data_IF_491273352107
#
_entry.id   IF_491273352107
#
_cell.length_a   1.000
_cell.length_b   1.000
_cell.length_c   1.000
_cell.angle_alpha   90.00
_cell.angle_beta   90.00
_cell.angle_gamma   90.00
#
_symmetry.space_group_name_H-M   'P 1'
#
loop_
_entity.id
_entity.type
_entity.pdbx_description
1 polymer ?
#
# COMPACT_ATOMS: atom_id res chain seq x y z
N UNK A 1 -18.04 -0.82 15.34
CA UNK A 1 -17.04 -1.06 15.31
C UNK A 1 -16.91 -0.70 13.73
N UNK A 2 -15.75 0.48 13.74
CA UNK A 2 -15.20 -0.03 12.08
C UNK A 2 -13.75 -0.49 11.89
N UNK A 3 -14.19 -1.68 11.31
CA UNK A 3 -12.88 -2.58 11.48
C UNK A 3 -11.96 -1.56 10.19
N UNK A 4 -10.58 -1.53 10.80
CA UNK A 4 -9.43 -1.28 9.80
C UNK A 4 -8.62 -2.15 8.86
N UNK A 5 -8.95 -2.66 7.38
CA UNK A 5 -8.38 -3.95 6.92
C UNK A 5 -7.10 -3.14 5.54
N UNK A 6 -6.28 -3.35 5.68
CA UNK A 6 -4.95 -3.65 5.30
C UNK A 6 -4.94 -3.95 3.53
N UNK A 7 -5.29 -3.40 2.42
CA UNK A 7 -4.96 -4.69 1.18
C UNK A 7 -3.54 -4.30 0.16
N UNK A 8 -3.12 -5.34 0.62
CA UNK A 8 -1.35 -5.35 -0.50
C UNK A 8 -1.24 -6.68 -0.97
N UNK A 9 -0.24 -6.67 -1.85
CA UNK A 9 -0.15 -7.47 -3.03
C UNK A 9 -0.20 -6.53 -4.27
N UNK A 10 -0.87 -7.92 -5.44
CA UNK A 10 -0.83 -7.50 -6.92
C UNK A 10 -1.71 -6.11 -7.39
N UNK A 11 -1.04 -5.74 -8.47
CA UNK A 11 -1.86 -4.05 -8.39
C UNK A 11 -2.25 -4.24 -9.99
N UNK A 12 -2.29 -5.27 -10.79
CA UNK A 12 -2.60 -5.94 -12.36
C UNK A 12 -4.19 -5.89 -12.14
N UNK A 13 -4.77 -6.08 -11.60
CA UNK A 13 -6.26 -6.80 -11.51
C UNK A 13 -6.94 -5.92 -10.60
N UNK A 14 -8.54 -6.00 -10.58
CA UNK A 14 -9.63 -5.03 -9.91
C UNK A 14 -9.64 -5.73 -8.65
N UNK A 15 -9.01 -6.95 -7.84
CA UNK A 15 -9.55 -7.56 -6.98
C UNK A 15 -9.61 -6.90 -5.47
N UNK A 16 -9.01 -5.55 -5.54
CA UNK A 16 -9.22 -4.53 -4.62
C UNK A 16 -10.50 -3.96 -4.51
N UNK A 17 -10.96 -3.86 -5.57
CA UNK A 17 -11.96 -2.77 -6.08
C UNK A 17 -13.17 -3.96 -5.74
N UNK A 18 -13.34 -5.00 -6.11
CA UNK A 18 -13.97 -6.48 -5.70
C UNK A 18 -14.20 -6.75 -4.31
N UNK A 19 -13.19 -6.01 -3.46
CA UNK A 19 -13.46 -6.59 -2.15
C UNK A 19 -13.99 -5.39 -1.34
N UNK A 20 -13.94 -4.50 -1.84
CA UNK A 20 -14.40 -2.60 -1.60
C UNK A 20 -15.50 -2.97 -1.64
N UNK A 21 -16.26 -2.91 -3.05
CA UNK A 21 -17.38 -2.85 -3.18
C UNK A 21 -18.61 -3.95 -2.88
N UNK A 22 -17.84 -4.97 -2.88
CA UNK A 22 -18.62 -6.42 -2.07
C UNK A 22 -18.94 -6.01 -0.50
N UNK A 23 -17.52 -5.98 0.05
CA UNK A 23 -18.37 -4.86 1.53
C UNK A 23 -19.17 -3.71 1.57
N UNK A 24 -19.19 -2.92 1.06
CA UNK A 24 -20.27 -1.85 0.61
C UNK A 24 -21.45 -2.56 0.44
N UNK A 25 -21.98 -3.04 -0.64
CA UNK A 25 -22.51 -4.11 -1.23
C UNK A 25 -23.51 -4.93 0.36
N UNK A 26 -22.88 -5.35 0.87
CA UNK A 26 -23.16 -6.13 2.71
C UNK A 26 -23.32 -4.93 3.26
N UNK A 27 -23.37 -3.42 3.21
CA UNK A 27 -23.09 -2.50 3.79
C UNK A 27 -22.24 -2.80 5.70
N UNK A 28 -20.90 -4.10 5.25
CA UNK A 28 -20.10 -3.80 6.31
C UNK A 28 -19.53 -2.12 6.44
N UNK A 29 -19.37 -2.53 7.95
CA UNK A 29 -18.69 -1.24 8.65
C UNK A 29 -17.20 -1.57 8.36
N UNK A 30 -16.44 -1.42 7.39
CA UNK A 30 -15.49 -1.50 7.33
C UNK A 30 -14.23 0.05 6.63
N UNK A 31 -12.82 0.16 7.04
CA UNK A 31 -12.54 0.97 6.10
C UNK A 31 -11.08 0.32 5.44
N UNK A 32 -11.16 0.28 4.46
CA UNK A 32 -9.87 0.41 3.39
C UNK A 32 -8.02 0.89 3.08
N UNK A 33 -7.66 0.60 3.36
CA UNK A 33 -6.14 1.34 3.35
C UNK A 33 -5.11 0.23 2.29
N UNK A 34 -4.37 0.97 1.38
CA UNK A 34 -3.50 0.67 0.58
C UNK A 34 -1.87 1.40 0.36
N UNK A 35 -0.81 0.26 -0.24
CA UNK A 35 0.19 1.41 -0.16
C UNK A 35 -0.16 2.02 -1.29
N UNK A 36 0.86 3.05 -1.79
CA UNK A 36 0.31 3.99 -3.00
C UNK A 36 0.73 3.23 -4.14
N UNK A 37 -0.14 3.03 -5.06
CA UNK A 37 0.13 2.30 -6.27
C UNK A 37 0.55 3.24 -7.93
N UNK A 38 0.10 4.86 -7.49
CA UNK A 38 0.37 5.68 -8.51
C UNK A 38 2.02 5.84 -8.52
N UNK A 39 2.66 5.46 -9.70
CA UNK A 39 3.87 5.33 -9.31
C UNK A 39 4.70 7.30 -9.73
N UNK A 40 3.96 8.24 -10.39
CA UNK A 40 4.67 9.85 -10.06
C UNK A 40 4.11 10.17 -8.30
N UNK A 41 3.33 9.62 -7.68
CA UNK A 41 3.36 9.91 -6.04
C UNK A 41 3.83 9.18 -5.49
N UNK A 42 4.03 7.87 -5.89
CA UNK A 42 5.22 7.18 -4.73
C UNK A 42 6.66 7.40 -5.27
N UNK A 43 7.03 7.50 -6.30
CA UNK A 43 8.45 8.23 -6.21
C UNK A 43 8.63 9.32 -5.66
N UNK A 44 7.77 10.48 -6.05
CA UNK A 44 8.06 11.60 -5.20
C UNK A 44 7.07 12.22 -3.97
N UNK A 45 7.35 11.08 -3.14
CA UNK A 45 6.43 10.58 -1.87
C UNK A 45 7.47 11.91 -0.46
N UNK A 46 9.03 11.59 -1.28
CA UNK A 46 9.94 12.40 -0.33
C UNK A 46 10.03 14.06 -0.28
N UNK A 47 9.23 14.59 -1.92
CA UNK A 47 9.71 15.63 -2.44
C UNK A 47 9.37 16.90 -1.40
N UNK A 48 8.25 16.38 -0.36
CA UNK A 48 7.60 17.77 0.50
C UNK A 48 8.80 17.70 1.73
N UNK A 49 9.69 17.01 1.94
CA UNK A 49 10.96 17.05 2.87
C UNK A 49 12.03 18.03 2.61
N UNK A 50 11.87 18.56 1.02
CA UNK A 50 13.09 18.89 0.48
C UNK A 50 13.76 18.81 -0.92
N UNK A 51 14.04 19.26 -1.58
CA UNK A 51 14.44 18.96 -2.72
C UNK A 51 15.76 17.94 -2.65
N UNK A 52 16.02 16.88 -3.95
CA UNK A 52 17.50 16.18 -3.99
C UNK A 52 18.20 16.88 -5.07
N UNK A 53 19.30 16.99 -5.44
CA UNK A 53 19.80 17.56 -6.41
C UNK A 53 20.45 15.66 -7.34
N UNK A 54 20.26 14.56 -6.69
CA UNK A 54 20.56 13.49 -7.09
C UNK A 54 19.44 12.44 -7.60
N UNK A 55 19.25 12.20 -8.08
CA UNK A 55 18.22 11.22 -8.14
C UNK A 55 18.06 9.75 -7.39
N UNK A 56 19.03 9.24 -6.74
CA UNK A 56 19.28 8.49 -6.09
C UNK A 56 19.13 8.68 -4.87
N UNK A 57 19.36 9.97 -4.32
CA UNK A 57 18.90 10.29 -3.11
C UNK A 57 17.79 11.16 -2.86
N UNK A 58 16.96 11.18 -3.94
CA UNK A 58 15.57 11.13 -4.35
C UNK A 58 14.18 10.43 -3.93
N UNK A 59 14.87 8.92 -4.47
CA UNK A 59 15.17 7.93 -4.42
C UNK A 59 14.95 7.13 -3.19
N UNK A 60 16.20 7.15 -2.92
CA UNK A 60 16.05 6.53 -1.07
C UNK A 60 15.19 7.18 -0.39
N UNK A 61 15.31 8.85 -0.35
CA UNK A 61 14.11 9.03 0.70
C UNK A 61 12.31 8.95 0.51
N UNK A 62 12.28 8.98 -0.79
CA UNK A 62 10.56 8.53 -1.23
C UNK A 62 10.48 6.85 -0.71
N UNK A 63 11.89 6.63 -0.63
CA UNK A 63 11.53 4.77 -0.62
C UNK A 63 10.97 4.50 1.08
N UNK A 64 12.20 5.13 1.74
CA UNK A 64 11.67 5.65 3.24
C UNK A 64 10.70 6.12 3.87
N UNK A 65 10.15 6.72 3.20
CA UNK A 65 8.69 7.83 3.31
C UNK A 65 7.53 6.38 3.12
N UNK A 66 7.51 5.84 1.97
CA UNK A 66 6.79 5.02 1.42
C UNK A 66 6.87 3.60 3.18
N UNK A 67 8.26 2.97 3.52
CA UNK A 67 8.29 2.14 4.08
C UNK A 67 7.43 2.87 5.45
N UNK A 68 7.85 3.78 5.90
CA UNK A 68 7.23 4.54 6.90
C UNK A 68 5.47 4.59 7.01
N UNK A 69 4.77 5.01 6.20
CA UNK A 69 3.69 4.86 5.82
C UNK A 69 3.61 3.92 6.00
N UNK A 70 4.09 2.58 4.85
CA UNK A 70 3.24 1.03 4.74
C UNK A 70 3.18 0.26 6.39
N UNK A 71 4.47 0.95 7.40
CA UNK A 71 4.69 0.06 8.19
C UNK A 71 3.65 0.63 9.37
N UNK A 72 3.69 1.76 9.22
CA UNK A 72 2.05 2.37 10.11
C UNK A 72 1.11 1.81 9.90
N UNK A 73 0.77 1.71 8.31
CA UNK A 73 -0.82 1.39 7.74
C UNK A 73 -1.23 -0.12 8.28
N UNK A 74 0.10 -1.23 8.09
CA UNK A 74 0.13 -2.26 8.96
C UNK A 74 -0.20 -2.28 10.38
N UNK A 75 0.60 -1.66 11.04
CA UNK A 75 0.36 -1.46 12.17
C UNK A 75 -0.69 -1.01 12.91
N UNK A 76 -2.07 -0.57 12.31
CA UNK A 76 -3.01 0.41 12.66
C UNK A 76 -4.08 -0.84 12.14
N UNK A 77 -3.69 -1.23 11.09
CA UNK A 77 -4.79 -2.58 10.88
C UNK A 77 -5.01 -3.36 11.49
N UNK A 78 -6.75 -3.66 11.58
CA UNK A 78 -6.78 -4.50 12.45
C UNK A 78 -7.05 -6.12 11.70
N UNK A 79 -6.66 -5.74 10.01
CA UNK A 79 -6.82 -7.70 9.07
C UNK A 79 -5.95 -6.94 8.10
N UNK A 80 -4.91 -7.83 7.63
CA UNK A 80 -4.41 -7.33 6.50
C UNK A 80 -4.70 -8.50 5.40
N UNK A 81 -4.61 -8.00 4.14
CA UNK A 81 -4.97 -9.15 3.31
C UNK A 81 -4.32 -8.81 2.37
N UNK A 82 -3.49 -9.72 1.77
CA UNK A 82 -2.04 -10.33 0.77
C UNK A 82 -2.49 -10.47 -0.75
N UNK A 83 -2.38 -10.22 -1.29
CA UNK A 83 -2.70 -11.17 -2.68
C UNK A 83 -1.35 -11.42 -3.52
N UNK A 84 -0.92 -12.32 -3.70
CA UNK A 84 -0.09 -12.55 -4.21
C UNK A 84 -0.43 -13.23 -5.68
N UNK A 85 -0.19 -12.41 -6.94
CA UNK A 85 -0.59 -12.91 -8.40
C UNK A 85 0.38 -14.36 -8.89
N UNK A 86 0.26 -14.40 -9.75
CA UNK A 86 1.21 -15.28 -10.49
C UNK A 86 2.22 -15.39 -10.45
N UNK A 87 3.23 -14.37 -11.50
CA UNK A 87 4.56 -14.21 -11.05
C UNK A 87 5.53 -14.06 -10.10
N UNK A 88 4.69 -13.31 -8.79
CA UNK A 88 5.66 -13.45 -7.77
C UNK A 88 5.19 -13.62 -6.59
N UNK A 89 5.19 -14.93 -6.42
CA UNK A 89 5.21 -15.82 -4.99
C UNK A 89 6.15 -16.01 -3.84
N UNK A 90 7.70 -15.15 -4.18
CA UNK A 90 8.39 -15.39 -2.80
C UNK A 90 8.58 -14.53 -1.68
N UNK A 91 7.62 -14.81 -0.67
CA UNK A 91 8.27 -14.35 0.43
C UNK A 91 9.58 -15.43 1.25
N UNK A 92 10.89 -14.95 0.56
CA UNK A 92 11.90 -15.31 1.08
C UNK A 92 11.97 -14.97 2.33
N UNK A 93 11.70 -15.84 3.15
CA UNK A 93 12.44 -15.49 4.60
C UNK A 93 13.55 -16.46 4.14
N UNK A 94 14.63 -15.03 3.77
CA UNK A 94 16.35 -15.73 4.35
C UNK A 94 16.51 -15.01 5.77
#
# INVERSE_FOLDING_TARGET
MKLNVYLSGEIHTDWREKIIQGCEENNLSISFSSPVTDHDKSDGAGDLLGAEDKSFWRDHKSAKVNAIRTTTLINNCDVAIIRFGDKYKQWAYK
#
